data_IF_827361901052
#
_entry.id   IF_827361901052
#
_cell.length_a   1.000
_cell.length_b   1.000
_cell.length_c   1.000
_cell.angle_alpha   90.00
_cell.angle_beta   90.00
_cell.angle_gamma   90.00
#
_symmetry.space_group_name_H-M   'P 1'
#
loop_
_entity.id
_entity.type
_entity.pdbx_description
1 polymer ?
#
# COMPACT_ATOMS: atom_id res chain seq x y z
N UNK A 1 17.60 13.36 -3.70
CA UNK A 1 16.73 12.58 -2.53
C UNK A 1 15.06 13.16 -3.58
N UNK A 2 15.37 13.17 -4.60
CA UNK A 2 14.43 13.33 -5.38
C UNK A 2 13.81 12.20 -5.76
N UNK A 3 14.25 10.82 -6.11
CA UNK A 3 14.19 9.42 -6.23
C UNK A 3 13.00 8.55 -5.14
N UNK A 4 13.40 9.17 -3.59
CA UNK A 4 12.95 8.69 -2.35
C UNK A 4 11.06 9.94 -1.94
N UNK A 5 11.24 10.64 -3.00
CA UNK A 5 9.80 11.88 -3.24
C UNK A 5 9.12 10.97 -3.86
N UNK A 6 9.93 10.88 -4.75
CA UNK A 6 9.02 10.26 -6.24
C UNK A 6 8.65 8.59 -5.68
N UNK A 7 8.74 7.99 -5.05
CA UNK A 7 9.20 6.62 -4.55
C UNK A 7 7.73 6.88 -3.67
N UNK A 8 7.63 7.60 -2.60
CA UNK A 8 6.53 8.37 -2.05
C UNK A 8 5.23 8.61 -2.68
N UNK A 9 5.43 9.19 -3.39
CA UNK A 9 4.65 9.81 -4.78
C UNK A 9 4.04 8.63 -5.03
N UNK A 10 4.56 7.39 -5.74
CA UNK A 10 4.22 6.52 -6.74
C UNK A 10 3.31 5.64 -5.75
N UNK A 11 3.71 5.04 -4.29
CA UNK A 11 2.52 4.52 -3.42
C UNK A 11 1.96 5.37 -3.22
N UNK A 12 1.84 6.40 -2.93
CA UNK A 12 0.76 6.89 -2.81
C UNK A 12 -0.68 7.04 -3.77
N UNK A 13 0.36 7.28 -4.79
CA UNK A 13 -1.02 6.96 -6.01
C UNK A 13 -1.03 5.68 -6.19
N UNK A 14 -0.42 4.55 -6.33
CA UNK A 14 -0.85 3.62 -6.29
C UNK A 14 -1.71 2.97 -5.18
N UNK A 15 -1.93 3.44 -4.31
CA UNK A 15 -2.71 2.88 -2.95
C UNK A 15 -4.07 3.75 -2.86
N UNK A 16 -3.93 5.08 -3.48
CA UNK A 16 -5.06 5.43 -4.14
C UNK A 16 -5.97 4.84 -5.11
N UNK A 17 -5.61 4.11 -5.51
CA UNK A 17 -6.31 3.39 -7.01
C UNK A 17 -6.72 2.10 -6.29
N UNK A 18 -6.12 2.05 -5.45
CA UNK A 18 -6.58 0.40 -4.52
C UNK A 18 -7.92 0.89 -3.95
N UNK A 19 -7.82 1.82 -2.95
CA UNK A 19 -9.10 2.32 -2.41
C UNK A 19 -10.11 2.91 -3.05
N UNK A 20 -9.97 3.86 -4.27
CA UNK A 20 -11.00 4.62 -5.46
C UNK A 20 -11.71 3.00 -6.11
N UNK A 21 -11.07 1.55 -6.41
CA UNK A 21 -11.84 0.63 -6.50
C UNK A 21 -12.11 -0.05 -5.45
N UNK A 22 -12.12 -0.28 -4.14
CA UNK A 22 -12.69 -0.58 -3.39
C UNK A 22 -13.93 0.05 -2.64
N UNK A 23 -13.56 1.68 -2.50
CA UNK A 23 -15.25 2.31 -2.48
C UNK A 23 -15.87 2.31 -3.86
N UNK A 24 -15.78 1.87 -4.98
CA UNK A 24 -16.70 1.91 -5.83
C UNK A 24 -17.37 0.32 -5.83
N UNK A 25 -16.52 -1.13 -5.19
CA UNK A 25 -17.16 -2.31 -5.24
C UNK A 25 -17.71 -1.82 -3.87
N UNK A 26 -18.12 -1.12 -2.70
CA UNK A 26 -18.27 -1.06 -1.53
C UNK A 26 -19.91 -0.30 -2.00
N UNK A 27 -20.12 0.36 -2.82
CA UNK A 27 -20.98 1.37 -3.37
C UNK A 27 -22.32 0.41 -4.13
N UNK A 28 -21.71 -1.05 -4.65
CA UNK A 28 -22.36 -1.52 -5.08
C UNK A 28 -23.04 -2.78 -5.13
N UNK A 29 -21.92 -3.41 -3.69
CA UNK A 29 -21.73 -4.56 -3.12
C UNK A 29 -23.13 -4.92 -2.19
N UNK A 30 -23.25 -6.54 -1.93
CA UNK A 30 -23.88 -6.73 -0.65
C UNK A 30 -23.43 -6.93 0.57
N UNK A 31 -24.28 -6.81 1.35
CA UNK A 31 -23.85 -6.09 3.40
C UNK A 31 -22.77 -7.17 3.30
N UNK A 32 -22.52 -8.60 2.72
CA UNK A 32 -21.54 -9.46 3.73
C UNK A 32 -20.16 -9.39 2.96
N UNK A 33 -20.18 -8.87 1.47
CA UNK A 33 -19.15 -8.55 0.61
C UNK A 33 -18.57 -7.10 1.11
N UNK A 34 -18.89 -6.50 1.97
CA UNK A 34 -18.92 -5.08 2.34
C UNK A 34 -17.67 -5.21 3.56
N UNK A 35 -18.28 -5.93 4.46
CA UNK A 35 -17.21 -6.33 5.19
C UNK A 35 -15.88 -6.72 5.05
N UNK A 36 -15.93 -7.89 3.57
CA UNK A 36 -14.81 -8.04 3.22
C UNK A 36 -13.39 -7.17 2.47
N UNK A 37 -14.60 -6.39 2.22
CA UNK A 37 -13.67 -4.72 0.91
C UNK A 37 -13.39 -4.02 2.50
N UNK A 38 -14.04 -4.09 3.42
CA UNK A 38 -13.25 -2.59 4.62
C UNK A 38 -12.04 -3.58 4.84
N UNK A 39 -12.19 -4.90 5.36
CA UNK A 39 -11.15 -5.49 5.59
C UNK A 39 -9.36 -5.30 4.73
N UNK A 40 -10.19 -5.63 3.39
CA UNK A 40 -9.35 -5.11 2.37
C UNK A 40 -8.77 -3.42 2.65
N UNK A 41 -9.48 -2.31 2.71
CA UNK A 41 -9.13 -0.90 2.79
C UNK A 41 -8.35 -0.97 3.88
N UNK A 42 -8.72 -1.93 5.04
CA UNK A 42 -7.95 -1.67 6.44
C UNK A 42 -6.32 -2.32 6.10
N UNK A 43 -6.31 -3.71 5.22
CA UNK A 43 -5.07 -4.20 4.88
C UNK A 43 -4.06 -2.74 3.84
N UNK A 44 -4.62 -1.93 3.08
CA UNK A 44 -3.99 -1.03 1.91
C UNK A 44 -3.42 0.10 3.25
N UNK A 45 -4.16 0.32 4.23
CA UNK A 45 -3.76 1.45 4.53
C UNK A 45 -2.80 1.30 5.72
N UNK A 46 -2.89 -0.11 6.27
CA UNK A 46 -1.54 -0.57 6.72
C UNK A 46 -0.29 -0.76 5.88
N UNK A 47 -0.23 -0.85 4.67
CA UNK A 47 0.67 -1.35 3.77
C UNK A 47 1.05 -0.15 3.24
N UNK A 48 0.28 1.17 2.80
CA UNK A 48 0.76 2.36 2.96
C UNK A 48 1.60 2.91 4.62
N UNK A 49 1.21 2.88 5.63
CA UNK A 49 1.64 3.45 6.62
C UNK A 49 2.98 2.95 6.79
N UNK A 50 3.44 1.27 6.72
CA UNK A 50 4.42 0.61 7.07
C UNK A 50 5.23 0.93 6.13
N UNK A 51 4.78 1.19 4.71
CA UNK A 51 5.98 1.39 3.41
C UNK A 51 6.81 2.67 3.48
N UNK A 52 5.98 3.47 3.89
CA UNK A 52 6.21 5.40 4.27
C UNK A 52 7.14 5.53 5.47
N UNK A 53 6.83 4.41 6.75
CA UNK A 53 7.39 4.57 7.78
C UNK A 53 9.31 4.01 7.86
N UNK A 54 9.20 3.01 6.63
CA UNK A 54 10.23 2.14 6.03
C UNK A 54 11.27 3.34 5.45
N UNK A 55 10.43 3.59 4.63
CA UNK A 55 11.51 5.11 3.95
C UNK A 55 11.54 5.92 4.74
N UNK A 56 11.26 6.36 5.63
CA UNK A 56 11.45 7.48 6.28
C UNK A 56 12.24 7.36 7.88
N UNK A 57 12.32 6.06 7.88
CA UNK A 57 13.23 5.51 8.99
C UNK A 57 14.34 5.84 9.09
N UNK A 58 15.07 6.27 7.61
CA UNK A 58 16.80 6.94 7.74
C UNK A 58 17.15 8.10 8.38
N UNK A 59 15.79 8.63 9.35
CA UNK A 59 16.16 10.02 9.51
C UNK A 59 16.77 10.57 10.63
N UNK A 60 16.80 9.23 11.68
CA UNK A 60 16.54 9.19 13.47
C UNK A 60 18.38 8.20 14.09
N UNK A 61 18.33 7.64 13.25
CA UNK A 61 19.82 6.85 13.95
C UNK A 61 21.10 7.66 13.90
N UNK A 62 21.38 8.46 14.73
CA UNK A 62 22.55 8.80 15.39
C UNK A 62 23.57 8.32 15.17
N UNK A 63 24.76 7.63 14.18
CA UNK A 63 25.99 6.76 14.21
C UNK A 63 26.04 5.71 13.53
N UNK A 64 25.29 4.93 13.14
CA UNK A 64 25.19 3.82 11.98
C UNK A 64 24.32 4.13 10.57
N UNK A 65 25.38 4.31 9.76
CA UNK A 65 24.71 4.14 8.15
C UNK A 65 24.29 2.97 8.52
N UNK A 66 22.93 2.72 8.41
CA UNK A 66 22.31 1.94 7.72
C UNK A 66 21.53 1.84 6.48
N UNK A 67 22.35 1.29 5.41
CA UNK A 67 22.07 1.38 4.03
C UNK A 67 20.49 0.70 3.98
N UNK A 68 19.69 1.85 3.96
CA UNK A 68 18.19 1.14 3.43
C UNK A 68 18.40 1.04 2.17
N UNK A 69 17.74 -0.67 1.41
CA UNK A 69 17.83 -0.46 0.66
C UNK A 69 16.22 -0.19 -0.34
N UNK A 70 16.20 1.03 -0.27
CA UNK A 70 14.89 1.36 -1.26
C UNK A 70 14.44 0.32 -2.38
N UNK A 71 15.47 -0.27 -3.22
CA UNK A 71 14.78 -1.18 -4.18
C UNK A 71 14.24 -2.44 -3.56
N UNK A 72 14.74 -2.83 -2.23
CA UNK A 72 13.66 -4.17 -1.71
C UNK A 72 12.42 -3.49 -1.19
N UNK A 73 12.53 -2.39 -0.63
CA UNK A 73 11.15 -1.96 -0.58
C UNK A 73 10.33 -1.26 -1.17
N UNK A 74 10.65 -0.92 -2.51
CA UNK A 74 9.78 -0.68 -3.67
C UNK A 74 9.00 -2.20 -4.34
N UNK A 75 10.14 -3.33 -3.85
CA UNK A 75 10.05 -4.41 -4.83
C UNK A 75 8.70 -5.60 -3.85
N UNK A 76 9.22 -5.08 -2.70
CA UNK A 76 8.17 -5.48 -0.80
C UNK A 76 7.19 -4.94 -1.38
N UNK A 77 7.05 -3.33 -1.73
CA UNK A 77 5.47 -2.95 -2.00
C UNK A 77 4.60 -3.05 -3.29
N UNK A 78 5.49 -3.24 -4.16
CA UNK A 78 5.12 -3.79 -5.56
C UNK A 78 3.98 -5.27 -5.20
N UNK A 79 4.82 -5.84 -4.84
CA UNK A 79 4.07 -7.51 -4.69
C UNK A 79 2.93 -7.74 -3.47
N UNK A 80 3.05 -6.68 -2.23
CA UNK A 80 1.84 -7.02 -1.97
C UNK A 80 0.65 -6.01 -2.60
N UNK A 81 1.10 -4.91 -3.33
CA UNK A 81 0.00 -3.97 -3.84
C UNK A 81 -0.76 -5.88 -5.06
N UNK A 82 -0.03 -6.39 -5.59
CA UNK A 82 -0.40 -7.13 -6.72
C UNK A 82 -1.09 -7.74 -5.76
N UNK A 83 -0.81 -8.72 -4.70
CA UNK A 83 -1.51 -9.90 -3.61
C UNK A 83 -3.56 -9.10 -3.60
N UNK A 84 -3.15 -7.56 -3.24
CA UNK A 84 -4.40 -7.06 -2.74
C UNK A 84 -5.21 -6.76 -4.37
N UNK A 85 -4.88 -6.29 -5.08
CA UNK A 85 -5.51 -6.21 -6.43
C UNK A 85 -6.46 -7.55 -6.67
N UNK A 86 -5.37 -8.90 -6.88
CA UNK A 86 -6.00 -9.57 -7.01
C UNK A 86 -7.38 -10.66 -5.74
N UNK A 87 -6.99 -10.00 -4.49
CA UNK A 87 -8.29 -10.04 -3.73
C UNK A 87 -9.22 -9.56 -3.84
N UNK A 88 -8.87 -8.19 -4.35
CA UNK A 88 -10.11 -6.88 -4.91
C UNK A 88 -11.29 -7.84 -5.76
N UNK A 89 -10.65 -9.04 -6.90
CA UNK A 89 -10.64 -9.02 -8.16
C UNK A 89 -11.56 -10.40 -7.49
N UNK A 90 -10.84 -11.26 -6.69
CA UNK A 90 -11.80 -12.16 -6.37
C UNK A 90 -12.93 -11.78 -5.87
N UNK A 91 -13.54 -10.43 -5.25
CA UNK A 91 -14.96 -10.20 -4.66
C UNK A 91 -15.97 -10.08 -5.90
N UNK A 92 -15.57 -10.59 -7.01
CA UNK A 92 -16.54 -10.22 -8.31
C UNK A 92 -16.70 -11.60 -8.45
N UNK A 93 -16.45 -12.75 -8.25
CA UNK A 93 -16.31 -13.96 -8.76
C UNK A 93 -17.24 -14.94 -6.98
#
# INVERSE_FOLDING_TARGET
MASVKDLKKDIKQMVKHLLDECYTQLTYSEPISKERILDIISDIMVLEQETISKISKKTYKRGESTKVDYQKIANDFYDEVVELAERINSLDE
#
